data_IF_744837341371
#
_entry.id   IF_744837341371
#
_cell.length_a   1.000
_cell.length_b   1.000
_cell.length_c   1.000
_cell.angle_alpha   90.00
_cell.angle_beta   90.00
_cell.angle_gamma   90.00
#
_symmetry.space_group_name_H-M   'P 1'
#
loop_
_entity.id
_entity.type
_entity.pdbx_description
1 polymer ?
#
# COMPACT_ATOMS: atom_id res chain seq x y z
N UNK A 1 1.32 5.22 -22.79
CA UNK A 1 0.61 4.74 -22.00
C UNK A 1 -0.86 5.92 -21.98
N UNK A 2 -1.53 6.00 -22.30
CA UNK A 2 -2.25 7.36 -23.34
C UNK A 2 -3.59 7.36 -23.15
N UNK A 3 -4.21 6.78 -22.24
CA UNK A 3 -5.61 6.90 -22.12
C UNK A 3 -6.66 7.09 -20.66
N UNK A 4 -7.17 8.14 -20.64
CA UNK A 4 -7.83 8.55 -19.88
C UNK A 4 -9.11 7.16 -19.59
N UNK A 5 -8.10 6.47 -18.20
CA UNK A 5 -9.35 5.30 -17.99
C UNK A 5 -10.49 6.09 -16.73
N UNK A 6 -11.71 5.63 -17.10
CA UNK A 6 -12.53 6.42 -16.19
C UNK A 6 -13.57 5.09 -15.93
N UNK A 7 -13.39 3.85 -15.90
CA UNK A 7 -14.28 2.98 -15.55
C UNK A 7 -14.03 3.06 -14.22
N UNK A 8 -13.40 3.03 -13.09
CA UNK A 8 -13.70 2.93 -12.03
C UNK A 8 -12.59 3.52 -11.21
N UNK A 9 -12.14 3.97 -10.06
CA UNK A 9 -11.41 4.27 -9.23
C UNK A 9 -10.25 3.24 -8.62
N UNK A 10 -11.05 2.19 -9.17
CA UNK A 10 -10.00 1.22 -8.18
C UNK A 10 -9.03 0.75 -9.44
N UNK A 11 -9.03 1.60 -10.57
CA UNK A 11 -7.70 1.42 -11.14
C UNK A 11 -6.35 2.42 -11.41
N UNK A 12 -6.59 2.88 -10.10
CA UNK A 12 -5.77 3.65 -9.25
C UNK A 12 -4.47 3.00 -9.39
N UNK A 13 -3.05 3.54 -9.41
CA UNK A 13 -1.85 2.80 -9.23
C UNK A 13 -1.16 3.97 -8.20
N UNK A 14 -0.34 2.48 -7.25
CA UNK A 14 0.39 3.41 -5.99
C UNK A 14 1.43 4.46 -6.92
N UNK A 15 1.21 5.67 -5.92
CA UNK A 15 2.52 6.59 -6.20
C UNK A 15 4.19 5.89 -6.13
N UNK A 16 4.90 7.02 -6.40
CA UNK A 16 5.90 6.95 -6.05
C UNK A 16 6.86 6.76 -4.45
N UNK A 17 5.89 7.78 -4.13
CA UNK A 17 6.01 7.77 -2.81
C UNK A 17 5.16 6.88 -1.98
N UNK A 18 4.36 6.42 -2.18
CA UNK A 18 3.52 5.13 -1.69
C UNK A 18 4.48 4.07 -1.70
N UNK A 19 4.90 3.86 -3.06
CA UNK A 19 5.82 2.90 -3.05
C UNK A 19 6.89 2.64 -2.19
N UNK A 20 7.65 3.75 -1.90
CA UNK A 20 8.59 4.08 -1.10
C UNK A 20 8.35 3.69 0.35
N UNK A 21 7.06 4.20 0.34
CA UNK A 21 6.46 3.96 2.20
C UNK A 21 6.35 2.36 2.58
N UNK A 22 5.99 1.74 1.68
CA UNK A 22 5.51 0.60 1.04
C UNK A 22 6.71 -0.76 1.87
N UNK A 23 7.81 0.12 0.49
CA UNK A 23 9.34 -0.38 0.93
C UNK A 23 9.88 -0.60 1.88
N UNK A 24 9.79 0.22 2.85
CA UNK A 24 10.85 0.66 4.19
C UNK A 24 10.26 0.81 5.71
N UNK A 25 8.82 -0.01 4.80
CA UNK A 25 7.44 -0.32 6.35
C UNK A 25 8.26 -1.50 6.92
N UNK A 26 8.05 -1.07 8.56
CA UNK A 26 8.86 -2.54 9.40
C UNK A 26 7.72 -3.47 9.12
N UNK A 27 7.84 -5.43 8.90
CA UNK A 27 7.24 -5.74 8.39
C UNK A 27 7.07 -6.78 9.98
N UNK A 28 5.77 -7.89 9.81
CA UNK A 28 6.12 -9.22 11.14
C UNK A 28 4.99 -9.91 10.72
N UNK A 29 4.59 -10.68 11.38
CA UNK A 29 3.47 -11.45 11.48
C UNK A 29 1.99 -11.36 11.44
N UNK A 30 1.16 -10.34 11.26
CA UNK A 30 -0.20 -10.08 11.57
C UNK A 30 -0.53 -11.49 12.37
N UNK A 31 -0.42 -12.98 12.16
CA UNK A 31 -1.60 -13.35 13.21
C UNK A 31 -1.40 -13.81 14.51
N UNK A 32 0.17 -13.61 14.63
CA UNK A 32 0.36 -12.89 15.97
C UNK A 32 0.86 -12.08 16.36
N UNK A 33 0.44 -10.87 16.25
CA UNK A 33 0.20 -9.61 16.17
C UNK A 33 1.80 -9.14 16.24
N UNK A 34 2.94 -9.38 15.51
CA UNK A 34 3.82 -8.69 15.27
C UNK A 34 4.38 -7.64 14.33
N UNK A 35 3.23 -7.86 13.19
CA UNK A 35 3.85 -6.82 12.45
C UNK A 35 3.36 -5.21 12.68
N UNK A 36 4.49 -4.44 13.13
CA UNK A 36 3.91 -3.14 13.99
C UNK A 36 3.70 -2.22 12.68
N UNK A 37 3.40 -2.34 11.17
CA UNK A 37 3.03 -1.04 10.28
C UNK A 37 1.58 -1.72 10.24
N UNK A 38 0.92 -2.76 10.40
CA UNK A 38 -0.49 -3.49 10.39
C UNK A 38 -1.14 -2.76 11.86
N UNK A 39 -0.63 -3.17 13.31
CA UNK A 39 -0.85 -2.35 14.00
C UNK A 39 -1.09 -1.05 13.77
N UNK A 40 -0.64 -0.25 13.46
CA UNK A 40 -0.35 1.50 13.31
C UNK A 40 -1.76 1.70 12.38
N UNK A 41 -2.21 0.90 11.38
CA UNK A 41 -3.14 1.42 10.60
C UNK A 41 -4.62 0.83 11.01
N UNK A 42 -4.42 -0.11 11.95
CA UNK A 42 -6.12 -0.55 12.80
C UNK A 42 -6.17 0.76 13.60
#
# INVERSE_FOLDING_TARGET
MDSVDLRSDTVTWPTPAMRAAMAAAEVGDDVWGDDPTVQRLE
#
